data_IF_448411235010
#
_entry.id   IF_448411235010
#
_cell.length_a   1.000
_cell.length_b   1.000
_cell.length_c   1.000
_cell.angle_alpha   90.00
_cell.angle_beta   90.00
_cell.angle_gamma   90.00
#
_symmetry.space_group_name_H-M   'P 1'
#
loop_
_entity.id
_entity.type
_entity.pdbx_description
1 polymer ?
#
# COMPACT_ATOMS: atom_id res chain seq x y z
N UNK A 1 6.63 -3.47 -20.69
CA UNK A 1 5.86 -3.93 -20.20
C UNK A 1 4.89 -3.48 -19.18
N UNK A 2 3.38 -3.67 -19.04
CA UNK A 2 2.82 -2.93 -18.20
C UNK A 2 2.70 -3.85 -16.91
N UNK A 3 3.31 -3.25 -16.02
CA UNK A 3 2.82 -4.37 -14.14
C UNK A 3 1.91 -3.60 -13.87
N UNK A 4 0.63 -4.61 -12.86
CA UNK A 4 -0.01 -3.92 -12.35
C UNK A 4 0.46 -4.99 -10.78
N UNK A 5 0.40 -4.12 -9.89
CA UNK A 5 1.23 -4.34 -8.71
C UNK A 5 0.04 -4.09 -7.48
N UNK A 6 -0.24 -4.97 -6.48
CA UNK A 6 -1.05 -5.05 -5.60
C UNK A 6 -0.03 -4.83 -4.25
N UNK A 7 -0.22 -3.74 -3.71
CA UNK A 7 0.99 -4.31 -2.26
C UNK A 7 -0.20 -3.50 -1.20
N UNK A 8 0.27 -4.34 -0.18
CA UNK A 8 -0.34 -3.43 1.09
C UNK A 8 0.75 -2.56 2.28
N UNK A 9 1.92 -2.23 1.62
CA UNK A 9 3.00 -1.71 2.24
C UNK A 9 3.04 -0.19 1.67
N UNK A 10 3.26 0.67 2.19
CA UNK A 10 3.99 1.88 1.91
C UNK A 10 5.39 1.69 1.51
N UNK A 11 6.35 2.03 0.30
CA UNK A 11 7.48 1.32 -0.17
C UNK A 11 8.41 2.33 -0.34
N UNK A 12 8.52 3.48 -0.20
CA UNK A 12 9.33 4.87 0.47
C UNK A 12 9.53 4.84 1.63
N UNK A 13 10.91 5.36 2.21
CA UNK A 13 11.71 5.18 3.90
C UNK A 13 10.75 6.42 4.13
N UNK A 14 10.30 5.78 5.78
CA UNK A 14 9.22 6.37 6.61
C UNK A 14 9.83 6.95 8.01
N UNK A 15 9.87 8.40 8.04
CA UNK A 15 10.63 9.43 8.94
C UNK A 15 11.61 8.54 10.41
N UNK A 16 10.58 7.63 10.81
CA UNK A 16 11.05 6.74 11.96
C UNK A 16 11.22 5.61 11.61
N UNK A 17 11.52 4.94 10.81
CA UNK A 17 12.04 3.63 10.06
C UNK A 17 11.13 3.12 9.78
N UNK A 18 10.56 2.29 8.70
CA UNK A 18 10.25 1.41 8.02
C UNK A 18 10.05 2.03 6.52
N UNK A 19 9.29 1.47 5.91
CA UNK A 19 8.93 1.12 4.37
C UNK A 19 9.15 -0.12 4.06
N UNK A 20 9.18 -0.20 2.66
CA UNK A 20 9.65 -1.68 2.11
C UNK A 20 11.00 -1.01 0.69
N UNK A 21 11.78 -1.08 1.54
CA UNK A 21 13.16 -0.41 0.95
C UNK A 21 13.65 -0.98 -1.03
N UNK A 22 13.62 -2.44 -0.43
CA UNK A 22 13.37 -3.34 -1.22
C UNK A 22 12.77 -3.35 -2.38
N UNK A 23 11.22 -3.56 -2.23
CA UNK A 23 10.28 -3.15 -3.24
C UNK A 23 10.22 -1.42 -3.55
N UNK A 24 11.18 -0.80 -3.14
CA UNK A 24 11.39 1.12 -3.53
C UNK A 24 12.06 0.52 -4.67
N UNK A 25 13.25 -0.14 -4.19
CA UNK A 25 14.63 -0.58 -5.49
C UNK A 25 13.91 -0.99 -6.75
N UNK A 26 13.03 -2.17 -6.15
CA UNK A 26 12.68 -2.63 -7.53
C UNK A 26 11.62 -1.97 -8.18
N UNK A 27 10.51 -1.20 -7.60
CA UNK A 27 9.84 -0.23 -8.59
C UNK A 27 10.90 0.26 -9.20
N UNK A 28 11.81 1.23 -8.95
CA UNK A 28 12.81 2.09 -9.70
C UNK A 28 13.36 1.48 -10.68
N UNK A 29 13.70 0.33 -10.15
CA UNK A 29 14.57 -0.52 -11.78
C UNK A 29 13.40 -1.31 -12.58
N UNK A 30 12.40 -0.86 -12.38
CA UNK A 30 11.05 -1.39 -13.43
C UNK A 30 11.17 -0.24 -14.13
N UNK A 31 10.88 1.09 -13.60
CA UNK A 31 10.55 2.00 -14.00
C UNK A 31 12.61 2.63 -15.12
N UNK A 32 13.35 2.40 -14.42
CA UNK A 32 14.70 2.79 -15.48
C UNK A 32 14.67 1.72 -16.86
N UNK A 33 14.18 0.80 -16.61
CA UNK A 33 14.38 -0.37 -17.63
C UNK A 33 13.35 -0.30 -18.79
N UNK A 34 12.35 1.25 -18.46
CA UNK A 34 11.02 1.71 -19.72
C UNK A 34 10.00 0.62 -19.53
N UNK A 35 9.71 0.44 -18.22
CA UNK A 35 8.68 -0.71 -17.42
C UNK A 35 7.53 0.17 -17.53
N UNK A 36 6.72 0.04 -17.45
CA UNK A 36 4.98 0.48 -16.72
C UNK A 36 4.51 -0.05 -15.70
N UNK A 37 4.50 0.36 -14.17
CA UNK A 37 4.07 -0.09 -13.42
C UNK A 37 2.96 0.79 -12.35
N UNK A 38 1.80 0.22 -12.99
CA UNK A 38 0.57 0.45 -11.63
C UNK A 38 0.66 0.01 -10.61
N UNK A 39 0.93 0.84 -8.99
CA UNK A 39 1.19 0.06 -7.97
C UNK A 39 -0.05 0.85 -7.19
N UNK A 40 -0.65 -0.42 -6.65
CA UNK A 40 -1.91 -0.17 -6.29
C UNK A 40 -2.04 -0.43 -4.70
N UNK A 41 -2.53 0.45 -3.91
CA UNK A 41 -1.90 0.40 -2.35
C UNK A 41 -2.96 1.59 -1.41
N UNK A 42 -2.71 1.22 -0.19
CA UNK A 42 -3.71 1.84 0.78
C UNK A 42 -3.10 3.27 0.66
N UNK A 43 -3.46 4.05 1.02
CA UNK A 43 -2.73 5.42 1.65
C UNK A 43 -1.90 5.64 2.78
N UNK A 44 -2.37 4.04 3.79
CA UNK A 44 -1.30 4.24 4.79
C UNK A 44 -0.91 2.18 5.01
N UNK A 45 0.00 2.12 4.80
CA UNK A 45 0.53 0.90 4.43
C UNK A 45 0.65 0.11 6.00
N UNK A 46 0.37 -1.06 5.98
CA UNK A 46 0.93 -2.14 7.07
C UNK A 46 1.88 -2.14 7.97
N UNK A 47 3.16 -1.53 7.13
CA UNK A 47 4.33 -1.27 8.27
C UNK A 47 4.70 0.28 9.07
N UNK A 48 3.30 1.04 8.70
CA UNK A 48 2.70 2.36 9.47
C UNK A 48 1.91 1.83 11.17
N UNK A 49 1.90 0.43 11.40
CA UNK A 49 1.67 0.11 11.96
C UNK A 49 2.77 -0.74 13.10
N UNK A 50 2.63 -0.18 14.62
CA UNK A 50 3.27 -0.62 15.57
C UNK A 50 3.06 -2.42 16.28
N UNK A 51 3.78 -2.85 16.54
CA UNK A 51 3.22 -4.34 16.92
C UNK A 51 1.92 -4.16 17.74
N UNK A 52 1.35 -3.44 18.03
CA UNK A 52 -0.02 -3.46 19.26
C UNK A 52 -0.93 -2.63 18.19
N UNK A 53 -0.64 -2.70 16.56
CA UNK A 53 -1.79 -2.07 15.93
C UNK A 53 -2.63 -0.94 15.56
N UNK A 54 -1.60 -0.17 16.44
CA UNK A 54 -1.69 1.45 16.24
C UNK A 54 -0.67 1.72 15.15
N UNK A 55 -1.50 3.12 14.82
CA UNK A 55 -0.90 3.80 13.92
C UNK A 55 0.89 4.61 14.59
N UNK A 56 1.66 4.40 13.67
CA UNK A 56 2.65 5.10 14.03
C UNK A 56 2.87 7.07 13.76
N UNK A 57 2.99 7.99 15.02
CA UNK A 57 2.44 8.97 14.89
C UNK A 57 2.70 10.01 13.77
N UNK A 58 3.83 9.64 12.57
CA UNK A 58 3.80 10.38 11.29
C UNK A 58 2.66 10.58 10.38
N UNK A 59 2.25 11.17 9.64
CA UNK A 59 1.91 11.45 8.75
C UNK A 59 2.00 10.57 7.23
N UNK A 60 1.71 10.00 6.54
CA UNK A 60 1.95 9.80 5.36
C UNK A 60 2.45 10.91 4.85
N UNK A 61 3.82 10.72 4.07
CA UNK A 61 4.51 11.16 2.93
C UNK A 61 4.14 11.27 1.64
N UNK A 62 3.68 11.48 1.20
CA UNK A 62 3.37 11.58 -0.84
C UNK A 62 4.04 10.82 -1.15
N UNK A 63 3.98 9.86 -1.88
CA UNK A 63 4.68 8.97 -2.58
C UNK A 63 5.64 9.45 -3.57
N UNK A 64 6.99 9.25 -3.74
CA UNK A 64 7.92 9.98 -4.34
C UNK A 64 7.34 9.72 -6.31
N UNK A 65 7.71 10.63 -6.79
CA UNK A 65 7.93 10.34 -8.22
C UNK A 65 9.21 9.66 -8.84
N UNK A 66 8.95 8.57 -9.76
CA UNK A 66 9.63 7.39 -9.90
C UNK A 66 9.11 7.16 -11.07
N UNK A 67 10.02 6.88 -12.05
CA UNK A 67 9.73 6.78 -13.56
C UNK A 67 9.04 5.54 -14.31
N UNK A 68 7.81 5.92 -14.71
CA UNK A 68 6.99 4.57 -15.59
C UNK A 68 6.55 4.37 -14.23
N UNK A 69 6.66 4.86 -13.52
CA UNK A 69 5.29 4.65 -11.61
C UNK A 69 3.97 4.99 -11.64
N UNK A 70 3.16 4.46 -11.78
CA UNK A 70 1.76 5.34 -11.79
C UNK A 70 1.21 4.78 -10.05
N UNK A 71 0.70 5.81 -9.08
CA UNK A 71 -0.14 5.36 -7.86
C UNK A 71 -1.10 5.46 -7.88
N UNK A 72 -2.42 4.40 -7.69
CA UNK A 72 -3.32 4.11 -7.68
C UNK A 72 -3.80 3.46 -6.18
N UNK A 73 -3.80 4.91 -5.68
CA UNK A 73 -3.79 4.81 -3.91
C UNK A 73 -5.33 4.37 -3.37
N UNK A 74 -5.80 3.89 -2.13
CA UNK A 74 -7.18 4.22 -1.82
C UNK A 74 -6.72 4.53 -0.30
N UNK A 75 -8.64 4.67 0.08
CA UNK A 75 -8.42 5.08 1.51
C UNK A 75 -8.63 3.66 1.96
N UNK A 76 -8.11 3.03 3.14
CA UNK A 76 -8.34 1.43 4.02
C UNK A 76 -8.49 1.95 5.20
N UNK A 77 -10.17 2.31 5.32
CA UNK A 77 -10.49 2.91 6.85
C UNK A 77 -10.11 2.10 8.15
N UNK A 78 -10.39 2.62 9.17
CA UNK A 78 -9.74 2.22 10.29
C UNK A 78 -10.64 2.70 11.72
N UNK A 79 -10.85 1.59 12.55
CA UNK A 79 -11.62 2.07 13.48
C UNK A 79 -10.97 3.16 14.23
N UNK A 80 -9.53 3.38 14.22
CA UNK A 80 -8.31 4.21 14.81
C UNK A 80 -8.81 5.85 14.50
N UNK A 81 -9.65 5.76 13.45
CA UNK A 81 -10.19 6.98 13.06
C UNK A 81 -11.45 7.71 13.69
N UNK A 82 -12.02 6.72 14.96
CA UNK A 82 -13.31 7.56 14.97
C UNK A 82 -13.38 8.12 16.56
N UNK A 83 -11.51 8.49 16.78
CA UNK A 83 -11.36 9.42 18.35
C UNK A 83 -11.67 9.23 19.26
N UNK A 84 -12.23 7.19 19.26
CA UNK A 84 -12.39 6.99 20.57
C UNK A 84 -11.53 6.45 21.35
N UNK A 85 -10.93 6.10 21.78
CA UNK A 85 -9.84 5.42 22.97
C UNK A 85 -9.96 3.98 22.86
N UNK A 86 -9.47 3.48 21.64
CA UNK A 86 -9.52 1.85 21.28
C UNK A 86 -8.12 1.12 22.43
N UNK A 87 -8.67 0.29 23.33
CA UNK A 87 -8.02 -1.00 23.84
C UNK A 87 -6.87 -1.34 22.92
N UNK A 88 -5.58 -1.97 23.21
CA UNK A 88 -4.90 -2.21 22.30
C UNK A 88 -5.19 -3.57 21.52
N UNK A 89 -5.97 -4.30 22.24
CA UNK A 89 -6.43 -5.31 21.98
C UNK A 89 -7.73 -5.20 20.59
N UNK A 90 -8.20 -3.93 20.49
CA UNK A 90 -8.97 -4.10 19.83
C UNK A 90 -8.32 -2.96 18.32
N UNK A 91 -7.10 -2.21 18.58
CA UNK A 91 -6.44 -1.76 17.58
C UNK A 91 -5.63 -2.74 16.71
N UNK A 92 -5.43 -4.25 17.49
CA UNK A 92 -4.73 -5.40 16.90
C UNK A 92 -5.66 -6.13 15.97
N UNK A 93 -7.16 -5.91 16.37
CA UNK A 93 -8.31 -6.66 15.73
C UNK A 93 -8.41 -5.74 14.42
N UNK A 94 -8.50 -4.87 14.52
CA UNK A 94 -8.58 -3.91 13.03
C UNK A 94 -7.92 -3.69 12.26
N UNK A 95 -6.50 -3.57 12.66
CA UNK A 95 -5.32 -3.99 11.60
C UNK A 95 -5.84 -5.78 11.01
N UNK A 96 -5.40 -6.47 11.69
CA UNK A 96 -6.09 -7.62 11.11
C UNK A 96 -6.97 -7.98 9.85
N UNK A 97 -8.52 -7.30 10.82
CA UNK A 97 -9.32 -7.34 9.77
C UNK A 97 -9.49 -6.90 8.30
N UNK A 98 -8.77 -5.05 8.79
CA UNK A 98 -8.31 -4.57 7.55
C UNK A 98 -7.44 -5.15 6.38
N UNK A 99 -6.43 -5.78 7.21
CA UNK A 99 -5.57 -6.38 5.89
C UNK A 99 -5.98 -7.69 4.91
N UNK A 100 -6.61 -8.62 6.02
CA UNK A 100 -6.59 -9.99 5.65
C UNK A 100 -8.53 -9.71 5.25
N UNK A 101 -9.12 -8.73 5.03
CA UNK A 101 -10.72 -8.60 4.63
C UNK A 101 -10.94 -7.29 3.77
N UNK A 102 -10.61 -6.08 4.23
CA UNK A 102 -10.80 -5.17 3.73
C UNK A 102 -9.80 -4.65 2.46
N UNK A 103 -8.87 -4.67 2.64
CA UNK A 103 -7.72 -4.66 1.55
C UNK A 103 -7.52 -5.59 0.69
N UNK A 104 -7.80 -7.15 0.81
CA UNK A 104 -8.02 -7.97 -0.73
C UNK A 104 -8.92 -7.23 -2.02
N UNK A 105 -10.51 -6.73 -1.19
CA UNK A 105 -11.48 -6.49 -1.41
C UNK A 105 -11.30 -4.84 -2.78
N UNK A 106 -10.71 -4.43 -1.59
CA UNK A 106 -10.67 -2.82 -2.27
C UNK A 106 -9.54 -2.46 -3.34
N UNK A 107 -8.34 -3.48 -3.14
CA UNK A 107 -6.80 -3.35 -4.05
C UNK A 107 -7.51 -4.15 -4.86
N UNK A 108 -8.38 -5.29 -5.37
CA UNK A 108 -9.07 -5.81 -6.19
C UNK A 108 -9.77 -4.95 -6.78
N UNK A 109 -11.06 -4.18 -6.04
CA UNK A 109 -11.84 -3.23 -6.97
C UNK A 109 -10.71 -2.18 -7.62
N UNK A 110 -9.70 -1.44 -7.25
CA UNK A 110 -8.92 -1.22 -7.92
C UNK A 110 -8.13 -1.47 -9.02
N UNK A 111 -7.72 -2.73 -8.99
CA UNK A 111 -7.19 -3.68 -9.49
C UNK A 111 -8.02 -3.81 -11.03
N UNK A 112 -9.28 -4.07 -10.84
CA UNK A 112 -10.57 -4.07 -11.72
C UNK A 112 -10.63 -2.81 -12.57
N UNK A 113 -10.31 -1.86 -11.83
CA UNK A 113 -10.69 -0.57 -12.93
C UNK A 113 -9.48 -0.35 -13.30
N UNK A 114 -8.46 -0.52 -13.26
CA UNK A 114 -6.98 -0.35 -14.20
C UNK A 114 -7.44 -1.10 -15.13
N UNK A 115 -7.38 -2.47 -14.90
CA UNK A 115 -7.09 -3.23 -16.12
C UNK A 115 -8.31 -3.26 -17.20
N UNK A 116 -9.71 -2.54 -16.95
CA UNK A 116 -10.14 -2.11 -17.68
C UNK A 116 -9.88 -0.72 -18.55
N UNK A 117 -9.22 0.16 -18.12
CA UNK A 117 -8.72 1.47 -18.80
C UNK A 117 -7.14 1.21 -19.67
N UNK A 118 -6.80 0.15 -19.39
CA UNK A 118 -5.30 -0.28 -20.16
C UNK A 118 -4.91 -1.91 -19.96
N UNK A 119 -4.29 -2.32 -21.22
CA UNK A 119 -3.60 -3.39 -21.38
C UNK A 119 -2.42 -4.43 -20.51
N UNK A 120 -2.79 -4.88 -19.55
CA UNK A 120 -1.56 -5.47 -18.28
C UNK A 120 -1.10 -6.67 -18.86
N UNK A 121 0.16 -6.60 -18.86
CA UNK A 121 0.97 -7.91 -18.98
C UNK A 121 1.29 -9.00 -18.21
N UNK A 122 1.43 -8.06 -16.71
CA UNK A 122 1.84 -8.92 -15.79
C UNK A 122 1.08 -8.63 -14.47
N UNK A 123 0.05 -8.90 -13.56
CA UNK A 123 -0.41 -8.72 -12.34
C UNK A 123 0.17 -9.30 -11.29
N UNK A 124 0.73 -8.74 -10.48
CA UNK A 124 1.86 -8.84 -9.34
C UNK A 124 1.22 -8.95 -8.17
N UNK A 125 0.77 -9.67 -7.01
CA UNK A 125 0.27 -9.52 -5.60
C UNK A 125 1.58 -9.69 -4.64
N UNK A 126 2.31 -8.69 -4.01
CA UNK A 126 3.34 -8.65 -3.24
C UNK A 126 2.58 -8.70 -1.94
N UNK A 127 2.66 -9.51 -1.17
CA UNK A 127 2.26 -9.99 0.61
C UNK A 127 3.11 -9.55 1.63
N UNK A 128 2.84 -9.32 2.32
CA UNK A 128 3.94 -9.38 3.77
C UNK A 128 3.10 -8.59 4.78
#
# INVERSE_FOLDING_TARGET
MHVLMLCALEVWALPDGGGAPSLYKTLRAYGERGHRVTFVAPTIGANRLLPSGRLRGAQPWAPPELPGLHYERFHLPSLQESRLPLPGAIAKADQKLRFSVLFPRLAARRAELVLRREPVDLLYGYEV
#
